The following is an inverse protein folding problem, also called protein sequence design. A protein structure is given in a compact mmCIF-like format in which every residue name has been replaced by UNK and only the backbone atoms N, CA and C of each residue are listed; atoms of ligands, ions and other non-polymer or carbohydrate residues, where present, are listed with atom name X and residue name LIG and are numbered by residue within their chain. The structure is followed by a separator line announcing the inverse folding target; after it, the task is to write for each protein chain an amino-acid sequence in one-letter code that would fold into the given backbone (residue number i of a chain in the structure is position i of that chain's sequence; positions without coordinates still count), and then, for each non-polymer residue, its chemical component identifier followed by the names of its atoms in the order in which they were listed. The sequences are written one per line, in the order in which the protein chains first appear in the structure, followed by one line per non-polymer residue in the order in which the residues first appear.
data_IF_757218446315
#
_entry.id   IF_757218446315
#
_cell.length_a   1.000
_cell.length_b   1.000
_cell.length_c   1.000
_cell.angle_alpha   90.00
_cell.angle_beta   90.00
_cell.angle_gamma   90.00
#
_symmetry.space_group_name_H-M   'P 1'
#
loop_
_entity.id
_entity.type
_entity.pdbx_description
1 polymer ?
#
# COMPACT_ATOMS: atom_id res chain seq x y z
N UNK A 1 22.58 31.81 -4.77
CA UNK A 1 22.75 30.04 -4.44
C UNK A 1 22.09 29.47 -5.36
N UNK A 2 22.45 28.46 -6.14
CA UNK A 2 21.88 27.67 -7.20
C UNK A 2 20.65 26.80 -6.57
N UNK A 3 19.59 26.85 -6.53
CA UNK A 3 18.61 26.06 -6.41
C UNK A 3 18.67 25.40 -7.06
N UNK A 4 18.59 23.13 -6.00
CA UNK A 4 18.92 22.44 -6.83
C UNK A 4 17.56 22.01 -7.24
N UNK A 5 17.54 22.04 -8.67
CA UNK A 5 16.08 21.64 -9.13
C UNK A 5 15.85 20.31 -9.23
N UNK A 6 15.02 19.20 -8.35
CA UNK A 6 14.67 18.66 -8.55
C UNK A 6 13.35 18.03 -8.86
N UNK A 7 13.85 17.07 -10.10
CA UNK A 7 12.59 16.95 -11.26
C UNK A 7 11.68 15.64 -10.99
N UNK A 8 10.43 16.49 -10.90
CA UNK A 8 9.59 14.82 -10.46
C UNK A 8 8.93 14.78 -12.08
N UNK A 9 8.76 13.24 -12.05
CA UNK A 9 8.40 12.83 -13.62
C UNK A 9 6.80 11.80 -12.52
N UNK A 10 5.60 12.71 -12.88
CA UNK A 10 3.95 11.45 -13.13
C UNK A 10 3.57 11.04 -13.99
N UNK A 11 3.14 9.94 -13.80
CA UNK A 11 1.62 9.09 -14.52
C UNK A 11 1.27 9.23 -14.35
N UNK A 12 -0.08 10.29 -14.49
CA UNK A 12 -1.27 10.47 -14.61
C UNK A 12 -2.31 8.98 -14.35
N UNK A 13 -2.43 8.18 -15.29
CA UNK A 13 -2.74 6.66 -15.10
C UNK A 13 -2.44 5.99 -13.98
N UNK A 14 -1.23 6.46 -13.13
CA UNK A 14 -1.84 5.94 -11.13
C UNK A 14 -1.82 6.51 -10.49
N UNK A 15 -2.97 7.70 -11.11
CA UNK A 15 -3.57 8.77 -9.90
C UNK A 15 -4.76 8.23 -10.27
N UNK A 16 -5.25 7.38 -11.20
CA UNK A 16 -6.94 7.49 -11.41
C UNK A 16 -7.36 6.65 -10.31
N UNK A 17 -8.33 6.70 -9.25
CA UNK A 17 -9.17 6.21 -8.70
C UNK A 17 -10.69 6.03 -8.92
N UNK A 18 -11.11 5.95 -10.27
CA UNK A 18 -12.36 5.16 -10.57
C UNK A 18 -12.12 4.02 -11.12
N UNK A 19 -11.42 3.57 -10.94
CA UNK A 19 -11.02 1.62 -10.80
C UNK A 19 -11.55 0.44 -9.90
N UNK A 20 -11.42 -0.52 -9.87
CA UNK A 20 -11.70 -1.06 -9.28
C UNK A 20 -10.57 -1.93 -7.94
N UNK A 21 -9.30 -1.10 -9.04
CA UNK A 21 -8.14 -1.15 -7.43
C UNK A 21 -8.23 -0.90 -6.62
N UNK A 22 -9.17 0.73 -6.46
CA UNK A 22 -9.66 1.27 -5.21
C UNK A 22 -10.19 0.06 -4.01
N UNK A 23 -11.53 0.06 -4.91
CA UNK A 23 -12.00 -1.13 -3.88
C UNK A 23 -11.36 -2.90 -3.47
N UNK A 24 -10.77 -3.10 -3.91
CA UNK A 24 -10.13 -4.59 -3.88
C UNK A 24 -8.65 -3.61 -2.64
N UNK A 25 -7.91 -2.66 -3.12
CA UNK A 25 -6.83 -1.95 -1.92
C UNK A 25 -7.72 -2.17 -1.04
N UNK A 26 -8.37 -1.45 -0.74
CA UNK A 26 -9.69 -1.23 0.49
C UNK A 26 -10.15 -2.27 1.13
N UNK A 27 -10.76 -3.26 0.01
CA UNK A 27 -10.89 -4.01 0.89
C UNK A 27 -10.02 -5.42 1.67
N UNK A 28 -8.63 -5.33 0.90
CA UNK A 28 -7.22 -5.72 1.82
C UNK A 28 -6.84 -5.35 2.80
N UNK A 29 -6.70 -3.77 3.03
CA UNK A 29 -6.13 -3.28 3.72
C UNK A 29 -6.93 -2.85 5.24
N UNK A 30 -8.17 -2.97 4.89
CA UNK A 30 -9.11 -3.04 6.29
C UNK A 30 -9.39 -4.41 6.96
N UNK A 31 -9.30 -5.59 6.02
CA UNK A 31 -9.54 -6.77 6.33
C UNK A 31 -8.11 -7.63 6.30
N UNK A 32 -6.90 -7.03 6.29
CA UNK A 32 -5.50 -7.50 5.98
C UNK A 32 -4.93 -8.23 7.20
N UNK A 33 -5.40 -8.70 8.53
CA UNK A 33 -5.39 -9.56 9.56
C UNK A 33 -5.84 -10.76 9.08
N UNK A 34 -7.16 -10.75 8.43
CA UNK A 34 -8.05 -12.23 7.75
C UNK A 34 -7.41 -12.39 6.25
N UNK A 35 -6.67 -11.76 5.54
CA UNK A 35 -6.26 -11.77 4.38
C UNK A 35 -5.13 -12.08 3.71
N UNK A 36 -4.43 -11.47 5.12
CA UNK A 36 -3.50 -11.71 4.79
C UNK A 36 -2.60 -13.13 3.91
N UNK A 37 -2.77 -14.40 4.13
CA UNK A 37 -2.76 -15.60 3.57
C UNK A 37 -2.98 -15.73 2.03
N UNK A 38 -4.07 -15.18 1.90
CA UNK A 38 -4.32 -15.09 0.26
C UNK A 38 -3.42 -14.04 -0.10
N UNK A 39 -2.78 -13.37 0.23
CA UNK A 39 -1.80 -12.23 -0.47
C UNK A 39 -1.19 -12.79 -0.52
N UNK A 40 -0.32 -13.24 0.58
CA UNK A 40 1.04 -14.11 0.78
C UNK A 40 0.99 -15.63 -0.57
N UNK A 41 -0.23 -16.23 -0.37
CA UNK A 41 0.00 -17.64 -1.63
C UNK A 41 0.21 -16.40 -2.67
N UNK A 42 -1.08 -15.96 -3.10
CA UNK A 42 -1.10 -14.98 -4.55
C UNK A 42 0.46 -14.56 -4.60
N UNK A 43 1.25 -13.84 -4.09
CA UNK A 43 2.45 -13.29 -3.93
C UNK A 43 4.12 -14.31 -4.21
N UNK A 44 3.21 -15.53 -3.67
CA UNK A 44 4.29 -16.33 -3.63
C UNK A 44 4.06 -17.12 -5.16
N UNK A 45 2.66 -17.18 -5.36
CA UNK A 45 2.79 -17.93 -6.58
C UNK A 45 3.02 -17.34 -7.84
N UNK A 46 3.20 -16.10 -7.89
CA UNK A 46 3.63 -15.14 -8.78
C UNK A 46 5.53 -15.03 -9.08
N UNK A 47 6.03 -15.29 -7.97
CA UNK A 47 7.61 -14.92 -7.75
C UNK A 47 7.69 -16.27 -8.43
N UNK A 48 6.97 -17.62 -7.84
CA UNK A 48 7.58 -18.98 -8.82
C UNK A 48 6.72 -19.41 -9.80
N UNK A 49 6.34 -18.21 -10.81
CA UNK A 49 5.49 -18.55 -11.72
C UNK A 49 4.72 -19.78 -11.51
N UNK A 50 4.02 -20.18 -10.48
CA UNK A 50 2.91 -20.61 -10.28
C UNK A 50 1.29 -20.25 -11.00
N UNK A 51 0.69 -20.50 -11.68
CA UNK A 51 -0.36 -20.08 -12.69
C UNK A 51 -1.74 -19.96 -11.82
N UNK A 52 -2.06 -20.60 -10.43
CA UNK A 52 -3.01 -21.05 -9.32
C UNK A 52 -2.47 -21.15 -8.35
N UNK A 53 -3.29 -21.05 -7.36
CA UNK A 53 -3.40 -20.93 -5.67
C UNK A 53 -4.82 -21.97 -5.38
N UNK A 54 -4.69 -22.66 -4.10
CA UNK A 54 -5.77 -23.30 -3.18
C UNK A 54 -5.21 -22.11 -2.21
N UNK A 55 -7.02 -22.32 -1.36
CA UNK A 55 -6.87 -21.66 0.16
C UNK A 55 -7.82 -22.78 0.93
N UNK A 56 -7.26 -23.78 1.67
CA UNK A 56 -7.77 -23.90 2.73
C UNK A 56 -8.54 -23.59 3.73
N UNK A 57 -9.98 -23.76 3.92
CA UNK A 57 -10.57 -22.99 4.58
C UNK A 57 -11.48 -23.45 5.81
N UNK A 58 -11.03 -24.90 5.78
CA UNK A 58 -11.78 -26.04 6.86
C UNK A 58 -11.17 -25.68 8.22
N UNK A 59 -10.30 -25.15 8.43
CA UNK A 59 -9.49 -24.75 9.99
C UNK A 59 -9.85 -23.23 10.58
N UNK A 60 -10.63 -22.42 9.46
CA UNK A 60 -11.16 -21.49 9.76
C UNK A 60 -12.60 -21.44 10.59
N UNK A 61 -13.02 -20.62 11.22
CA UNK A 61 -14.16 -19.91 11.81
C UNK A 61 -15.72 -20.16 10.43
N UNK A 62 -16.67 -20.40 10.69
CA UNK A 62 -17.34 -20.21 9.66
C UNK A 62 -17.53 -18.58 9.04
N UNK A 63 -17.72 -17.92 10.15
CA UNK A 63 -17.61 -16.42 9.05
C UNK A 63 -16.23 -16.38 8.51
N UNK A 64 -15.15 -16.36 9.37
CA UNK A 64 -13.79 -15.88 8.32
C UNK A 64 -13.68 -16.66 7.06
N UNK A 65 -13.76 -17.97 7.03
CA UNK A 65 -14.15 -19.11 5.70
C UNK A 65 -15.23 -18.08 4.48
N UNK A 66 -16.45 -17.43 5.30
CA UNK A 66 -17.22 -16.95 5.01
C UNK A 66 -16.77 -15.89 3.72
N UNK A 67 -16.05 -15.20 4.82
CA UNK A 67 -15.51 -13.59 4.47
C UNK A 67 -14.22 -13.30 3.22
N UNK A 68 -13.73 -14.60 3.31
CA UNK A 68 -12.42 -14.91 2.33
C UNK A 68 -12.88 -15.27 0.77
N UNK A 69 -13.86 -16.57 1.12
CA UNK A 69 -14.57 -16.76 -0.21
C UNK A 69 -15.28 -15.91 -0.64
N UNK A 70 -16.16 -14.41 -0.10
CA UNK A 70 -16.79 -13.61 -0.69
C UNK A 70 -15.75 -12.85 -0.93
N UNK A 71 -14.80 -12.53 -0.56
CA UNK A 71 -13.59 -11.80 -1.25
C UNK A 71 -12.91 -12.17 -2.45
N UNK A 72 -12.54 -13.59 -2.79
CA UNK A 72 -11.91 -14.34 -3.70
C UNK A 72 -13.17 -14.11 -4.91
N UNK A 73 -14.61 -14.29 -4.36
CA UNK A 73 -15.37 -14.35 -5.47
C UNK A 73 -15.42 -12.73 -6.21
N UNK A 74 -15.30 -12.14 -5.20
CA UNK A 74 -15.85 -10.52 -5.85
C UNK A 74 -14.35 -9.96 -6.24
N UNK A 75 -12.98 -10.25 -5.78
CA UNK A 75 -11.37 -10.36 -7.37
C UNK A 75 -12.00 -11.19 -8.08
N UNK A 76 -12.38 -11.91 -8.20
CA UNK A 76 -13.09 -12.80 -9.40
C UNK A 76 -13.87 -12.24 -10.13
N UNK A 77 -14.75 -10.88 -9.65
CA UNK A 77 -16.05 -11.03 -10.31
C UNK A 77 -15.58 -9.62 -11.23
N UNK A 78 -14.24 -8.85 -10.49
CA UNK A 78 -13.25 -7.60 -11.00
C UNK A 78 -12.30 -7.93 -11.76
N UNK A 79 -12.30 -9.57 -12.36
CA UNK A 79 -11.42 -10.00 -13.29
C UNK A 79 -9.92 -9.91 -12.28
N UNK A 80 -9.38 -9.96 -11.14
CA UNK A 80 -8.20 -9.60 -10.50
C UNK A 80 -7.78 -11.58 -10.46
N UNK A 81 -8.55 -12.56 -10.51
CA UNK A 81 -9.01 -14.01 -11.27
C UNK A 81 -8.93 -14.29 -12.48
N UNK A 82 -8.17 -14.71 -12.95
CA UNK A 82 -8.88 -15.71 -14.70
C UNK A 82 -9.92 -17.00 -14.13
N UNK A 83 -9.74 -17.48 -13.28
CA UNK A 83 -10.83 -18.21 -12.64
C UNK A 83 -11.02 -18.51 -11.24
N UNK A 84 -12.07 -18.83 -10.68
CA UNK A 84 -12.59 -19.09 -9.05
C UNK A 84 -13.46 -20.18 -9.55
N UNK A 85 -12.86 -21.55 -8.17
CA UNK A 85 -14.07 -22.54 -8.02
C UNK A 85 -13.50 -22.95 -6.50
N UNK A 86 -15.15 -23.01 -5.76
CA UNK A 86 -15.40 -23.05 -4.14
C UNK A 86 -15.38 -24.61 -4.51
N UNK A 87 -14.69 -25.32 -3.81
CA UNK A 87 -15.51 -27.20 -3.68
C UNK A 87 -15.59 -26.60 -2.29
N UNK A 88 -17.05 -27.01 -2.10
CA UNK A 88 -17.75 -26.91 -0.52
C UNK A 88 -17.47 -28.16 0.34
N UNK A 89 -17.84 -29.23 -0.33
CA UNK A 89 -17.47 -30.25 0.83
C UNK A 89 -15.69 -30.39 1.56
N UNK A 90 -15.13 -29.90 0.81
CA UNK A 90 -13.56 -29.51 1.26
C UNK A 90 -12.74 -28.38 1.78
N UNK A 91 -14.12 -27.35 1.29
CA UNK A 91 -13.81 -25.70 2.08
C UNK A 91 -12.32 -25.46 1.06
N UNK A 92 -12.39 -25.74 0.30
CA UNK A 92 -11.48 -24.91 -0.58
C UNK A 92 -11.78 -24.12 -1.78
N UNK A 93 -11.12 -23.18 -1.77
CA UNK A 93 -11.12 -22.19 -2.77
C UNK A 93 -9.96 -22.35 -3.87
N UNK A 94 -10.50 -22.51 -4.89
CA UNK A 94 -9.00 -22.92 -5.98
C UNK A 94 -9.29 -21.20 -6.67
N UNK A 95 -8.06 -20.83 -7.26
CA UNK A 95 -7.62 -19.65 -8.09
C UNK A 95 -6.67 -19.78 -9.19
N UNK A 96 -7.29 -19.06 -9.99
CA UNK A 96 -6.45 -19.06 -11.23
C UNK A 96 -5.85 -17.77 -11.49
N UNK A 97 -4.54 -17.25 -11.35
CA UNK A 97 -3.94 -16.09 -11.46
C UNK A 97 -4.07 -15.48 -13.29
N UNK A 98 -4.08 -14.09 -13.34
CA UNK A 98 -4.14 -13.33 -13.80
C UNK A 98 -2.89 -13.12 -14.61
N UNK A 99 -2.48 -12.92 -15.85
CA UNK A 99 -0.89 -13.10 -16.11
C UNK A 99 -0.83 -11.38 -16.60
N UNK A 100 -1.88 -10.40 -16.28
CA UNK A 100 -2.10 -9.03 -16.64
C UNK A 100 -1.04 -8.24 -15.90
N UNK A 101 0.08 -7.72 -16.09
CA UNK A 101 1.05 -7.29 -15.46
C UNK A 101 0.59 -5.65 -14.41
N UNK A 102 -0.70 -4.93 -14.33
CA UNK A 102 -0.78 -4.63 -13.25
C UNK A 102 -1.94 -5.59 -12.33
N UNK A 103 -2.61 -6.62 -12.50
CA UNK A 103 -2.74 -7.62 -11.56
C UNK A 103 -1.55 -8.12 -10.40
N UNK A 104 -1.14 -8.38 -11.34
CA UNK A 104 0.59 -8.46 -10.70
C UNK A 104 1.22 -7.83 -9.78
N UNK A 105 1.73 -6.75 -10.34
CA UNK A 105 2.34 -5.56 -9.68
C UNK A 105 1.07 -5.44 -8.34
N UNK A 106 -0.23 -5.29 -8.90
CA UNK A 106 -0.99 -5.39 -7.69
C UNK A 106 -0.53 -6.53 -5.86
N UNK A 107 -0.74 -7.48 -6.35
CA UNK A 107 -0.54 -8.08 -5.68
C UNK A 107 0.88 -8.42 -5.17
N UNK A 108 1.90 -8.09 -5.73
CA UNK A 108 3.08 -8.19 -5.11
C UNK A 108 3.85 -6.89 -4.48
N UNK A 109 2.56 -6.06 -4.05
CA UNK A 109 2.67 -5.11 -2.94
C UNK A 109 1.85 -3.41 -3.11
N UNK A 110 1.27 -3.49 -4.80
CA UNK A 110 0.91 -2.32 -4.78
C UNK A 110 -0.72 -1.72 -4.90
N UNK A 111 -1.05 -3.15 -3.81
CA UNK A 111 -2.34 -2.93 -3.15
C UNK A 111 -2.19 -1.86 -2.09
N UNK A 112 -0.84 -2.00 -1.38
CA UNK A 112 -0.01 -1.29 0.02
C UNK A 112 -0.48 0.01 -0.34
N UNK A 113 0.42 0.38 -1.69
CA UNK A 113 0.60 1.63 -2.03
C UNK A 113 -1.08 2.48 -2.89
N UNK A 114 -1.93 1.67 -3.41
CA UNK A 114 -3.09 1.61 -3.34
C UNK A 114 -3.86 2.03 -1.95
N UNK A 115 -3.80 1.44 -1.11
CA UNK A 115 -4.83 1.28 0.20
C UNK A 115 -4.07 2.94 0.94
N UNK A 116 -2.61 3.13 0.95
CA UNK A 116 -2.01 4.65 1.69
C UNK A 116 -2.90 5.62 0.80
N UNK A 117 -3.14 5.78 -0.47
CA UNK A 117 -3.49 6.66 -1.08
C UNK A 117 -4.44 7.27 -0.85
N UNK A 118 -4.92 5.69 -0.99
CA UNK A 118 -6.66 5.98 -0.85
C UNK A 118 -7.16 6.75 0.71
N UNK A 119 -6.63 6.27 1.59
CA UNK A 119 -6.16 6.65 3.35
C UNK A 119 -6.16 8.57 3.13
N UNK A 120 -5.34 8.70 2.70
CA UNK A 120 -4.90 10.02 2.47
C UNK A 120 -5.54 10.52 1.54
N UNK A 121 -6.46 10.33 0.29
CA UNK A 121 -6.92 11.31 0.02
C UNK A 121 -8.59 11.05 0.58
N UNK A 122 -8.74 10.66 1.22
CA UNK A 122 -10.09 9.94 2.52
C UNK A 122 -9.44 11.36 3.67
N UNK A 123 -8.54 11.61 4.59
CA UNK A 123 -8.58 12.50 5.12
C UNK A 123 -8.77 14.13 4.61
N UNK A 124 -7.70 14.06 3.27
CA UNK A 124 -8.11 15.70 2.58
C UNK A 124 -9.30 15.84 2.63
N UNK A 125 -9.75 15.07 2.04
CA UNK A 125 -11.76 15.48 1.45
C UNK A 125 -11.87 15.49 2.62
N UNK A 126 -12.09 14.65 3.48
CA UNK A 126 -12.94 15.01 5.40
C UNK A 126 -12.85 16.45 5.69
N UNK A 127 -11.27 17.02 5.26
CA UNK A 127 -11.31 18.14 6.00
C UNK A 127 -11.25 19.28 5.10
N UNK A 128 -12.06 18.95 3.64
CA UNK A 128 -11.79 20.21 2.70
C UNK A 128 -10.43 20.63 2.01
N UNK A 129 -9.55 20.05 2.15
CA UNK A 129 -8.07 20.47 2.09
C UNK A 129 -7.90 19.98 0.87
N UNK A 130 -7.54 21.30 -0.29
CA UNK A 130 -7.10 21.29 -1.61
C UNK A 130 -5.64 20.61 -1.56
N UNK A 131 -5.21 19.68 -2.43
CA UNK A 131 -4.15 19.02 -2.68
C UNK A 131 -4.00 18.79 -3.54
N UNK A 132 -2.59 18.57 -4.08
CA UNK A 132 -2.26 17.50 -5.06
C UNK A 132 -1.49 15.93 -4.41
N UNK A 133 -1.98 15.11 -5.41
CA UNK A 133 -1.47 13.53 -4.84
C UNK A 133 -1.12 13.15 -5.90
N UNK A 134 -0.01 11.94 -5.95
CA UNK A 134 0.64 11.16 -6.44
C UNK A 134 0.89 10.17 -6.05
N UNK A 135 0.84 9.36 -6.46
CA UNK A 135 1.66 7.64 -6.37
C UNK A 135 2.55 7.27 -7.94
N UNK A 136 3.58 6.85 -6.76
CA UNK A 136 4.89 5.88 -7.76
C UNK A 136 5.39 6.73 -8.78
N UNK A 137 5.51 8.21 -7.96
CA UNK A 137 5.94 9.33 -8.23
C UNK A 137 7.87 9.10 -8.45
N UNK A 138 8.43 8.94 -9.67
CA UNK A 138 9.89 9.41 -9.61
C UNK A 138 10.75 10.78 -9.60
N UNK A 139 11.03 10.74 -8.73
CA UNK A 139 12.33 11.87 -8.94
C UNK A 139 13.61 11.50 -8.57
N UNK A 140 14.07 12.85 -9.66
CA UNK A 140 15.27 12.71 -10.15
C UNK A 140 16.41 13.97 -9.08
N UNK A 141 17.29 13.45 -8.99
CA UNK A 141 18.04 14.66 -7.99
C UNK A 141 19.30 15.34 -9.02
N UNK A 142 19.78 16.25 -8.42
CA UNK A 142 20.92 16.59 -9.29
C UNK A 142 22.28 16.02 -9.60
N UNK A 143 22.55 14.84 -9.19
CA UNK A 143 23.28 13.95 -8.97
C UNK A 143 22.78 12.38 -10.10
N UNK A 144 21.81 12.76 -11.02
CA UNK A 144 21.27 11.54 -11.76
C UNK A 144 20.71 10.47 -10.52
N UNK A 145 20.83 10.17 -9.07
CA UNK A 145 19.74 9.30 -8.39
C UNK A 145 18.29 9.56 -8.98
N UNK A 146 17.74 8.12 -9.14
CA UNK A 146 16.36 8.32 -9.35
C UNK A 146 15.85 7.71 -8.12
N UNK A 147 14.74 8.41 -7.63
CA UNK A 147 13.98 7.24 -6.47
C UNK A 147 12.59 7.80 -6.74
N UNK A 148 11.95 6.06 -6.43
CA UNK A 148 10.65 6.28 -6.82
C UNK A 148 9.79 6.45 -5.14
N UNK A 149 8.88 7.47 -5.26
CA UNK A 149 8.18 7.75 -4.08
C UNK A 149 6.65 7.33 -4.00
N UNK A 150 6.51 6.41 -3.17
CA UNK A 150 5.31 5.00 -3.44
C UNK A 150 4.10 6.20 -3.59
N UNK A 151 3.65 7.35 -2.28
CA UNK A 151 2.62 8.05 -2.16
C UNK A 151 3.29 9.35 -1.91
N UNK A 152 3.22 10.19 -2.44
CA UNK A 152 3.53 12.26 -2.14
C UNK A 152 1.97 13.03 -2.16
N UNK A 153 1.81 13.39 -1.08
CA UNK A 153 0.83 14.72 -1.56
C UNK A 153 1.15 16.80 -1.21
N UNK A 154 0.83 17.41 -1.76
CA UNK A 154 0.86 18.93 -1.39
C UNK A 154 0.10 19.57 -1.15
N UNK A 155 -0.78 19.36 -0.24
CA UNK A 155 -1.67 20.27 0.87
C UNK A 155 -1.11 21.30 0.88
N UNK A 156 -2.32 22.09 -0.07
CA UNK A 156 -1.93 23.76 0.29
C UNK A 156 -1.56 24.39 1.76
N UNK A 157 -0.76 25.28 1.36
CA UNK A 157 -0.44 25.77 2.57
C UNK A 157 0.30 24.85 3.66
N UNK A 158 0.67 23.88 2.78
CA UNK A 158 1.51 23.18 4.29
C UNK A 158 2.61 22.52 3.10
N UNK A 159 3.17 21.52 4.42
CA UNK A 159 4.54 21.29 4.10
C UNK A 159 4.15 19.63 3.27
N UNK A 160 5.00 19.39 2.43
CA UNK A 160 4.43 18.07 1.62
C UNK A 160 4.26 16.55 2.81
N UNK A 161 3.54 15.93 2.43
CA UNK A 161 3.52 14.17 3.07
C UNK A 161 4.00 13.35 2.25
N UNK A 162 4.88 12.03 2.42
CA UNK A 162 5.28 11.35 1.57
C UNK A 162 4.78 10.12 3.07
N UNK A 163 4.70 8.96 1.74
CA UNK A 163 4.16 7.93 2.57
C UNK A 163 5.29 6.52 1.61
N UNK A 164 5.93 6.32 2.15
CA UNK A 164 6.46 5.27 1.69
C UNK A 164 5.89 3.66 2.07
N UNK A 165 5.59 2.37 1.40
CA UNK A 165 4.58 1.09 2.08
C UNK A 165 5.61 0.16 1.51
N UNK A 166 5.89 -0.34 2.55
CA UNK A 166 6.47 -1.89 2.28
C UNK A 166 5.72 -2.86 3.03
N UNK A 167 5.04 -3.89 2.29
CA UNK A 167 4.66 -5.12 2.58
C UNK A 167 5.62 -6.44 3.08
N UNK A 168 6.60 -6.47 4.25
CA UNK A 168 7.56 -7.66 3.78
C UNK A 168 8.50 -6.68 4.95
N UNK A 169 9.78 -7.32 4.27
CA UNK A 169 11.33 -7.01 5.72
C UNK A 169 11.38 -5.26 4.85
N UNK A 170 11.76 -4.40 5.90
CA UNK A 170 11.47 -2.84 5.52
C UNK A 170 12.86 -2.57 6.10
N UNK A 171 13.36 -3.20 7.21
CA UNK A 171 14.65 -2.89 8.19
C UNK A 171 16.04 -2.73 7.25
N UNK A 172 16.29 -3.15 6.02
CA UNK A 172 17.23 -3.16 4.91
C UNK A 172 16.96 -1.66 4.64
N UNK A 173 15.91 -0.82 4.35
CA UNK A 173 15.70 0.55 3.84
C UNK A 173 16.08 1.27 4.32
N UNK A 174 15.61 1.06 5.86
CA UNK A 174 15.60 2.41 6.59
C UNK A 174 16.62 3.49 6.22
N UNK A 175 17.77 3.22 5.53
CA UNK A 175 18.63 4.25 5.66
C UNK A 175 18.74 5.14 4.42
N UNK A 176 17.95 4.09 3.01
CA UNK A 176 17.58 4.82 2.43
C UNK A 176 16.41 5.65 2.18
N UNK A 177 15.50 5.23 3.39
CA UNK A 177 14.72 6.42 3.73
C UNK A 177 14.99 7.48 4.76
N UNK A 178 15.70 7.82 5.29
CA UNK A 178 16.65 8.69 6.37
C UNK A 178 17.17 9.50 5.17
N UNK A 179 17.59 9.12 4.46
CA UNK A 179 18.48 9.60 3.21
C UNK A 179 17.72 10.56 2.26
N UNK A 180 16.52 9.95 1.97
CA UNK A 180 15.89 10.51 1.02
C UNK A 180 14.73 11.62 2.03
N UNK A 181 14.76 11.59 3.00
CA UNK A 181 13.59 12.39 3.97
C UNK A 181 14.42 13.76 3.89
N UNK A 182 15.58 13.15 3.90
CA UNK A 182 16.83 14.36 4.44
C UNK A 182 17.07 14.85 2.89
N UNK A 183 16.97 14.82 1.67
CA UNK A 183 17.60 15.13 0.54
C UNK A 183 16.12 15.87 -0.17
N UNK A 184 14.84 15.40 0.33
CA UNK A 184 13.46 15.92 0.47
C UNK A 184 13.07 17.19 1.59
N UNK A 185 13.70 17.31 2.30
CA UNK A 185 13.91 18.58 3.46
C UNK A 185 12.40 18.05 3.92
N UNK A 186 11.74 16.85 3.87
CA UNK A 186 10.23 16.84 4.98
C UNK A 186 10.82 16.20 5.61
N UNK A 187 9.58 16.94 6.86
CA UNK A 187 9.90 16.98 8.33
C UNK A 187 9.18 15.23 8.85
N UNK A 188 10.16 14.85 9.51
CA UNK A 188 10.06 13.29 10.32
C UNK A 188 8.57 13.07 10.25
N UNK A 189 7.63 13.79 10.58
CA UNK A 189 6.12 13.36 10.91
C UNK A 189 5.35 13.37 9.61
N UNK A 190 6.20 14.23 8.75
CA UNK A 190 5.34 13.89 7.54
C UNK A 190 6.08 12.71 6.40
N UNK A 191 7.38 12.35 7.34
CA UNK A 191 7.99 11.19 6.29
C UNK A 191 7.57 9.70 6.68
N UNK A 192 6.51 9.38 6.18
CA UNK A 192 5.62 7.86 7.09
C UNK A 192 6.30 6.59 6.19
N UNK A 193 6.54 6.02 6.72
CA UNK A 193 7.01 4.34 6.64
C UNK A 193 5.28 3.60 7.03
N UNK A 194 4.70 2.80 6.31
CA UNK A 194 3.39 2.21 6.37
C UNK A 194 4.13 0.52 6.26
N UNK A 195 4.07 0.12 6.97
CA UNK A 195 4.17 -1.59 6.90
C UNK A 195 3.28 -2.28 7.65
N UNK A 196 3.40 -3.61 6.88
CA UNK A 196 1.71 -4.64 7.70
C UNK A 196 3.18 -5.55 9.34
N UNK A 197 4.20 -5.25 8.79
CA UNK A 197 4.40 -6.54 10.04
C UNK A 197 5.18 -5.66 11.43
N UNK A 198 4.46 -4.63 11.68
CA UNK A 198 4.67 -3.72 13.18
C UNK A 198 3.15 -3.66 13.58
N UNK A 199 3.42 -4.10 14.88
CA UNK A 199 2.33 -3.80 16.22
C UNK A 199 2.30 -2.06 16.22
N UNK A 200 1.54 -1.76 17.06
CA UNK A 200 1.44 0.01 17.70
C UNK A 200 2.67 0.04 17.89
N UNK A 201 2.95 -1.04 19.09
CA UNK A 201 3.99 -0.48 20.17
C UNK A 201 5.09 -0.67 19.50
N UNK A 202 5.46 -1.39 18.74
CA UNK A 202 6.61 -1.42 17.56
C UNK A 202 6.87 -0.16 17.14
N UNK A 203 5.61 0.13 16.13
CA UNK A 203 5.97 1.24 14.85
C UNK A 203 6.27 2.39 16.12
N UNK A 204 5.69 2.61 17.31
CA UNK A 204 6.33 3.64 17.88
C UNK A 204 7.42 3.76 18.62
N UNK A 205 7.72 2.57 18.98
CA UNK A 205 9.13 2.29 19.63
C UNK A 205 9.97 2.90 18.08
N UNK A 206 9.95 2.50 17.11
CA UNK A 206 10.99 2.51 15.89
C UNK A 206 11.02 4.23 15.50
N UNK A 207 9.64 4.60 15.50
CA UNK A 207 9.41 6.56 15.62
C UNK A 207 10.18 6.88 16.35
N UNK A 208 10.25 6.35 17.14
CA UNK A 208 11.34 7.28 18.51
C UNK A 208 12.98 7.43 18.01
N UNK A 209 13.16 6.14 17.70
CA UNK A 209 14.49 5.62 17.42
C UNK A 209 15.49 6.57 16.30
N UNK A 210 14.24 6.32 15.24
CA UNK A 210 14.65 7.36 13.71
C UNK A 210 13.71 8.20 13.53
N UNK A 211 14.65 9.03 12.68
CA UNK A 211 13.73 10.42 12.51
C UNK A 211 13.03 10.35 11.53
N UNK A 212 12.21 9.00 11.29
CA UNK A 212 11.38 8.82 10.52
C UNK A 212 9.92 8.80 11.37
N UNK A 213 8.75 8.84 11.16
CA UNK A 213 7.19 7.71 11.50
C UNK A 213 6.90 6.68 10.58
N UNK A 214 6.62 5.93 11.41
CA UNK A 214 6.27 4.03 11.79
C UNK A 214 4.81 4.73 11.56
N UNK A 215 4.00 3.49 10.74
CA UNK A 215 2.76 3.26 11.24
C UNK A 215 2.27 2.11 10.48
N UNK A 216 1.43 1.36 10.90
CA UNK A 216 0.30 0.22 10.53
C UNK A 216 -0.38 0.82 10.28
N UNK A 217 -1.32 -0.22 8.92
CA UNK A 217 -2.16 -0.19 8.62
C UNK A 217 -3.31 0.42 9.31
N UNK A 218 -3.96 -0.42 10.68
CA UNK A 218 -4.27 0.48 11.53
C UNK A 218 -4.33 2.16 12.19
N UNK A 219 -2.99 2.10 12.05
CA UNK A 219 -2.67 3.37 12.95
C UNK A 219 -2.33 4.69 11.57
N UNK A 220 -2.38 3.98 10.67
CA UNK A 220 -2.04 5.04 9.08
C UNK A 220 -2.89 6.37 9.01
N UNK A 221 -4.18 5.85 9.16
CA UNK A 221 -5.48 7.17 9.23
C UNK A 221 -5.34 7.83 10.00
N UNK A 222 -5.16 7.62 11.35
CA UNK A 222 -4.88 8.36 12.83
C UNK A 222 -3.99 9.01 12.49
N UNK A 223 -2.50 8.90 11.70
CA UNK A 223 -1.15 9.60 11.97
C UNK A 223 -1.82 10.74 10.84
N UNK A 224 -2.45 10.24 9.59
CA UNK A 224 -2.71 11.23 8.43
C UNK A 224 -3.89 12.04 8.72
N UNK A 225 -4.78 11.75 9.70
CA UNK A 225 -5.68 13.23 10.49
C UNK A 225 -4.87 13.74 11.16
N UNK A 226 -4.09 13.43 12.02
CA UNK A 226 -3.44 14.66 12.84
C UNK A 226 -2.17 15.90 11.97
N UNK A 227 -1.80 14.87 10.57
CA UNK A 227 -1.22 16.09 9.32
C UNK A 227 -2.13 16.97 8.85
N UNK A 228 -3.03 16.58 8.52
CA UNK A 228 -4.08 17.52 8.20
C UNK A 228 -4.95 18.45 8.49
N UNK A 229 -4.51 18.19 10.00
CA UNK A 229 -5.89 19.35 11.00
C UNK A 229 -5.15 21.02 11.22
N UNK A 230 -4.05 20.37 10.90
CA UNK A 230 -3.09 22.02 11.06
C UNK A 230 -3.52 23.12 10.06
#
# INVERSE_FOLDING_TARGET
SSARKIEARFDYALVDTSGFFDDAARMLGEGHALYAELIDRVRFAYRKSHGWINLELGNLSQKDAQAINTLCRQLYSHTFFARYHYQKPEKIVRLTLQTAPAVRQFFEGGWLEWYAFIELLTQLRQRGRPASCARSVKVVFPNEDLHELDVIALPEGQAPICIECKSGEFRRDIDKYLRLRKRLGIDRSRFIVCTTDLNDEQAAGLTTMYELTFVNLGSLGRHLQTLVQG
#
